data_IF_113181137020
#
_entry.id   IF_113181137020
#
_cell.length_a   1.000
_cell.length_b   1.000
_cell.length_c   1.000
_cell.angle_alpha   90.00
_cell.angle_beta   90.00
_cell.angle_gamma   90.00
#
_symmetry.space_group_name_H-M   'P 1'
#
loop_
_entity.id
_entity.type
_entity.pdbx_description
1 polymer ?
#
# COMPACT_ATOMS: atom_id res chain seq x y z
N UNK A 1 2.55 2.35 -13.51
CA UNK A 1 2.00 4.16 -12.66
C UNK A 1 1.74 3.44 -10.86
N UNK A 2 2.01 4.43 -9.75
CA UNK A 2 2.02 3.58 -8.84
C UNK A 2 0.72 3.82 -8.32
N UNK A 3 0.62 2.65 -7.51
CA UNK A 3 -1.07 2.11 -7.23
C UNK A 3 -1.70 3.82 -6.11
N UNK A 4 -2.96 4.07 -6.79
CA UNK A 4 -3.52 5.07 -6.21
C UNK A 4 -4.36 4.58 -5.13
N UNK A 5 -4.96 5.21 -4.25
CA UNK A 5 -5.90 5.02 -2.98
C UNK A 5 -7.41 3.77 -3.58
N UNK A 6 -7.69 4.41 -4.80
CA UNK A 6 -8.76 3.46 -4.91
C UNK A 6 -7.96 1.73 -5.24
N UNK A 7 -7.11 1.81 -6.09
CA UNK A 7 -6.43 0.32 -6.27
C UNK A 7 -5.95 -0.27 -4.89
N UNK A 8 -5.52 0.46 -3.96
CA UNK A 8 -5.36 -0.29 -2.47
C UNK A 8 -7.23 -0.52 -2.29
N UNK A 9 -7.77 0.37 -1.94
CA UNK A 9 -9.14 -0.27 -1.78
C UNK A 9 -9.73 -1.26 -2.22
N UNK A 10 -9.30 -1.42 -3.48
CA UNK A 10 -9.62 -2.42 -4.53
C UNK A 10 -8.89 -3.99 -4.13
N UNK A 11 -7.60 -3.99 -3.65
CA UNK A 11 -7.04 -4.74 -3.37
C UNK A 11 -7.21 -5.60 -1.89
N UNK A 12 -7.68 -4.40 -0.74
CA UNK A 12 -8.72 -5.23 0.32
C UNK A 12 -9.39 -5.55 0.47
N UNK A 13 -10.94 -5.10 -0.63
CA UNK A 13 -11.72 -6.02 -0.61
C UNK A 13 -11.52 -7.38 -2.09
N UNK A 14 -10.67 -7.31 -2.53
CA UNK A 14 -10.16 -8.70 -2.85
C UNK A 14 -9.63 -9.89 -1.94
N UNK A 15 -8.80 -8.43 -0.81
CA UNK A 15 -8.01 -10.04 0.63
C UNK A 15 -9.45 -10.59 1.11
N UNK A 16 -10.68 -10.21 0.78
CA UNK A 16 -11.73 -10.15 1.92
C UNK A 16 -13.19 -9.66 1.56
N UNK A 17 -14.10 -10.67 1.03
CA UNK A 17 -15.66 -10.22 0.88
C UNK A 17 -16.32 -11.18 1.58
N UNK A 18 -17.11 -10.70 2.37
CA UNK A 18 -17.86 -11.26 3.31
C UNK A 18 -17.20 -12.45 3.95
N UNK A 19 -17.05 -13.61 4.27
CA UNK A 19 -17.03 -14.52 4.50
C UNK A 19 -15.35 -15.05 4.57
N UNK A 20 -14.67 -14.98 2.99
CA UNK A 20 -13.93 -15.54 2.40
C UNK A 20 -13.03 -14.60 2.05
N UNK A 21 -11.61 -15.18 2.46
CA UNK A 21 -10.27 -15.23 2.60
C UNK A 21 -9.61 -15.03 1.82
N UNK A 22 -9.03 -14.48 0.71
CA UNK A 22 -7.81 -14.72 -0.21
C UNK A 22 -6.40 -14.60 0.16
N UNK A 23 -5.64 -15.85 0.28
CA UNK A 23 -4.44 -15.47 0.28
C UNK A 23 -3.51 -14.39 -0.75
N UNK A 24 -2.53 -13.65 -0.41
CA UNK A 24 -1.67 -12.52 -1.29
C UNK A 24 -1.42 -12.83 -2.78
N UNK A 25 -1.18 -14.10 -2.87
CA UNK A 25 -1.23 -14.84 -4.37
C UNK A 25 -2.15 -14.71 -5.30
N UNK A 26 -3.33 -15.37 -4.69
CA UNK A 26 -4.51 -15.20 -5.15
C UNK A 26 -4.81 -13.29 -5.79
N UNK A 27 -5.06 -12.78 -4.88
CA UNK A 27 -5.11 -11.47 -4.33
C UNK A 27 -4.07 -10.79 -5.86
N UNK A 28 -2.72 -11.16 -5.80
CA UNK A 28 -1.97 -10.68 -7.15
C UNK A 28 -2.45 -11.13 -8.92
N UNK A 29 -2.77 -12.84 -8.21
CA UNK A 29 -3.42 -12.92 -9.68
C UNK A 29 -4.90 -12.29 -10.51
N UNK A 30 -5.89 -12.27 -9.25
CA UNK A 30 -7.06 -11.75 -9.65
C UNK A 30 -6.81 -10.06 -9.76
N UNK A 31 -6.07 -9.42 -9.55
CA UNK A 31 -5.75 -8.44 -9.75
C UNK A 31 -5.12 -8.06 -11.08
N UNK A 32 -4.33 -8.54 -11.41
CA UNK A 32 -4.01 -9.10 -12.65
C UNK A 32 -4.97 -9.38 -14.04
N UNK A 33 -5.57 -10.64 -13.94
CA UNK A 33 -6.57 -11.00 -14.52
C UNK A 33 -7.58 -9.75 -14.87
N UNK A 34 -8.16 -9.37 -13.74
CA UNK A 34 -8.76 -7.62 -13.73
C UNK A 34 -7.96 -6.59 -14.32
N UNK A 35 -7.32 -6.30 -14.45
CA UNK A 35 -6.81 -5.21 -15.00
C UNK A 35 -5.15 -5.69 -15.78
N UNK A 36 -5.81 -6.48 -17.25
CA UNK A 36 -4.54 -7.10 -17.80
C UNK A 36 -3.27 -5.66 -18.45
N UNK A 37 -3.70 -4.22 -18.53
CA UNK A 37 -3.24 -3.28 -19.29
C UNK A 37 -2.47 -3.04 -18.17
N UNK A 38 -2.38 -3.21 -16.82
CA UNK A 38 -2.23 -2.64 -15.78
C UNK A 38 -0.70 -3.41 -15.25
N UNK A 39 0.78 -2.80 -15.33
CA UNK A 39 1.70 -3.61 -14.24
C UNK A 39 1.08 -4.19 -12.86
N UNK A 40 1.55 -5.63 -12.94
CA UNK A 40 1.33 -6.75 -11.97
C UNK A 40 1.68 -5.93 -9.99
N UNK A 41 0.94 -6.14 -9.56
CA UNK A 41 1.28 -6.34 -8.04
C UNK A 41 1.81 -7.42 -7.21
N UNK A 42 2.99 -6.82 -6.45
CA UNK A 42 3.50 -7.93 -6.08
C UNK A 42 3.02 -8.80 -4.84
N UNK A 43 3.32 -9.86 -3.91
CA UNK A 43 2.56 -9.87 -3.29
C UNK A 43 3.29 -9.14 -1.91
N UNK A 44 4.67 -8.87 -1.81
CA UNK A 44 5.20 -8.05 -1.02
C UNK A 44 4.41 -6.86 -0.62
N UNK A 45 3.40 -5.98 -2.10
CA UNK A 45 2.61 -4.64 -1.99
C UNK A 45 1.65 -4.96 -1.58
N UNK A 46 0.91 -6.21 -1.72
CA UNK A 46 -0.45 -6.68 -1.20
C UNK A 46 -0.48 -6.89 0.43
N UNK A 47 0.97 -7.40 0.76
CA UNK A 47 0.97 -7.44 2.45
C UNK A 47 1.23 -6.42 3.12
N UNK A 48 2.05 -5.26 2.32
CA UNK A 48 1.87 -4.08 3.39
C UNK A 48 0.59 -3.44 2.92
N UNK A 49 0.12 -3.16 2.24
CA UNK A 49 -1.77 -2.69 2.12
C UNK A 49 -2.62 -3.39 3.01
N UNK A 50 -2.46 -4.09 3.17
CA UNK A 50 -3.50 -5.51 4.42
C UNK A 50 -2.87 -4.70 5.38
N UNK A 51 -1.77 -4.98 5.92
CA UNK A 51 -0.79 -4.94 7.13
C UNK A 51 -1.16 -3.30 7.80
N UNK A 52 -1.30 -2.16 6.77
CA UNK A 52 -0.99 -0.66 6.95
C UNK A 52 -2.74 -1.05 7.40
N UNK A 53 -4.13 -1.18 6.47
CA UNK A 53 -4.94 -1.32 6.90
C UNK A 53 -5.78 -1.56 8.46
N UNK A 54 -4.74 -2.99 8.54
CA UNK A 54 -5.18 -3.44 9.88
C UNK A 54 -4.74 -2.49 11.47
N UNK A 55 -2.92 -2.05 11.08
CA UNK A 55 -2.59 -1.33 11.51
C UNK A 55 -3.17 0.32 12.08
N UNK A 56 -3.50 0.96 10.98
CA UNK A 56 -4.28 2.43 10.81
C UNK A 56 -5.48 2.48 10.48
N UNK A 57 -6.27 1.93 10.23
CA UNK A 57 -7.46 1.89 9.71
C UNK A 57 -7.88 2.05 8.17
N UNK A 58 -6.68 2.59 7.60
CA UNK A 58 -6.77 3.26 6.23
C UNK A 58 -5.23 3.45 5.50
N UNK A 59 -5.52 3.16 4.40
CA UNK A 59 -4.72 2.90 2.84
C UNK A 59 -4.06 4.33 2.65
N UNK A 60 -4.85 5.46 2.92
CA UNK A 60 -4.05 6.56 2.80
C UNK A 60 -2.57 7.07 2.64
N UNK A 61 -1.94 7.60 1.76
CA UNK A 61 -0.55 7.63 1.80
C UNK A 61 0.03 8.41 3.12
N UNK A 62 1.40 8.28 3.90
CA UNK A 62 1.55 9.05 4.86
C UNK A 62 1.87 10.47 4.31
N UNK A 63 1.70 11.54 4.85
CA UNK A 63 2.62 12.67 4.56
C UNK A 63 3.89 12.27 4.79
N UNK A 64 4.80 13.32 3.71
CA UNK A 64 5.97 12.77 3.56
C UNK A 64 6.52 13.27 4.29
N UNK A 65 7.13 12.93 5.54
CA UNK A 65 8.24 13.62 6.55
C UNK A 65 9.31 13.98 5.74
N UNK A 66 9.53 15.22 5.27
CA UNK A 66 10.54 15.53 4.35
C UNK A 66 11.86 15.30 5.08
N UNK A 67 13.66 14.71 4.19
CA UNK A 67 14.35 15.07 5.32
C UNK A 67 14.51 16.14 6.27
N UNK A 68 14.51 16.10 7.38
CA UNK A 68 14.22 16.82 8.04
C UNK A 68 15.82 18.13 7.96
N UNK A 69 15.83 19.37 7.49
CA UNK A 69 16.61 20.17 7.46
C UNK A 69 17.88 20.00 9.23
N UNK A 70 19.08 19.60 8.50
CA UNK A 70 19.92 19.60 9.82
C UNK A 70 20.64 21.23 9.98
N UNK A 71 19.66 22.07 11.07
CA UNK A 71 20.51 23.59 11.47
C UNK A 71 21.79 23.36 11.63
N UNK A 72 22.49 23.48 10.84
CA UNK A 72 23.68 24.27 11.07
C UNK A 72 24.08 25.94 12.14
N UNK A 73 23.59 25.89 13.17
CA UNK A 73 24.18 26.42 14.46
C UNK A 73 25.08 26.10 15.21
N UNK A 74 26.40 25.96 14.53
CA UNK A 74 27.57 26.05 15.65
C UNK A 74 28.30 26.89 15.88
N UNK A 75 28.27 28.19 16.76
CA UNK A 75 29.01 29.18 16.94
C UNK A 75 28.87 29.08 18.46
N UNK A 76 29.53 28.07 19.33
CA UNK A 76 30.23 28.44 20.20
C UNK A 76 30.93 29.76 20.68
N UNK A 77 30.59 29.80 21.65
CA UNK A 77 31.19 30.90 23.10
C UNK A 77 32.71 31.12 22.46
#
# INVERSE_FOLDING_TARGET
MPLNERDRIEILMMIGVGDRMRTQQEVCRLFHEMHPDREPVSQSTVSRIERKYRELGHVRDAPRQGRPKINENVQQD
#
